data_IF_892231049394
#
_entry.id   IF_892231049394
#
_cell.length_a   1.000
_cell.length_b   1.000
_cell.length_c   1.000
_cell.angle_alpha   90.00
_cell.angle_beta   90.00
_cell.angle_gamma   90.00
#
_symmetry.space_group_name_H-M   'P 1'
#
loop_
_entity.id
_entity.type
_entity.pdbx_description
1 polymer ?
#
# COMPACT_ATOMS: atom_id res chain seq x y z
N UNK A 1 -6.27 10.74 -12.66
CA UNK A 1 -5.88 9.36 -11.03
C UNK A 1 -5.74 8.07 -11.83
N UNK A 2 -4.65 7.50 -11.99
CA UNK A 2 -4.28 7.05 -13.42
C UNK A 2 -4.44 5.64 -13.42
N UNK A 3 -6.09 5.37 -12.54
CA UNK A 3 -6.65 3.59 -12.79
C UNK A 3 -7.82 4.52 -13.27
N UNK A 4 -8.44 3.66 -14.31
CA UNK A 4 -9.75 3.63 -14.23
C UNK A 4 -10.51 3.03 -13.05
N UNK A 5 -11.66 3.76 -12.44
CA UNK A 5 -11.96 3.25 -11.10
C UNK A 5 -12.59 1.75 -11.17
N UNK A 6 -12.69 0.92 -12.01
CA UNK A 6 -13.11 -0.01 -12.53
C UNK A 6 -11.62 -1.33 -12.45
N UNK A 7 -10.42 -0.71 -12.36
CA UNK A 7 -9.34 -1.60 -12.56
C UNK A 7 -8.59 -1.56 -10.84
N UNK A 8 -8.78 -1.01 -9.78
CA UNK A 8 -8.60 -0.79 -8.73
C UNK A 8 -9.70 -1.08 -7.43
N UNK A 9 -10.06 -2.00 -6.89
CA UNK A 9 -10.53 -2.38 -6.16
C UNK A 9 -10.65 -2.47 -4.63
N UNK A 10 -11.16 -1.17 -3.54
CA UNK A 10 -10.47 -0.93 -2.51
C UNK A 10 -11.56 -1.78 -1.50
N UNK A 11 -11.49 -2.54 -0.41
CA UNK A 11 -12.67 -3.10 0.29
C UNK A 11 -11.83 -2.63 1.87
N UNK A 12 -12.94 -1.87 2.18
CA UNK A 12 -12.80 -0.90 3.65
C UNK A 12 -13.30 -2.26 4.89
N UNK A 13 -12.32 -2.81 5.68
CA UNK A 13 -12.99 -3.37 6.75
C UNK A 13 -12.97 -2.55 7.93
N UNK A 14 -13.87 -1.98 8.91
CA UNK A 14 -13.97 -1.23 10.27
C UNK A 14 -14.03 -2.37 11.81
N UNK A 15 -13.31 -2.25 12.53
CA UNK A 15 -13.61 -3.19 13.67
C UNK A 15 -13.59 -2.60 14.97
N UNK A 16 -14.01 -2.41 16.30
CA UNK A 16 -13.67 -1.75 17.37
C UNK A 16 -12.48 -3.29 17.94
N UNK A 17 -11.30 -2.77 18.28
CA UNK A 17 -10.27 -3.24 18.95
C UNK A 17 -10.99 -3.57 20.23
N UNK A 18 -10.17 -4.22 21.21
CA UNK A 18 -9.94 -4.77 22.37
C UNK A 18 -9.95 -3.74 23.21
N UNK A 19 -8.93 -2.69 22.65
CA UNK A 19 -9.05 -1.50 23.64
C UNK A 19 -9.63 -0.56 23.25
N UNK A 20 -10.95 -0.53 22.54
CA UNK A 20 -12.25 0.21 22.56
C UNK A 20 -11.93 1.31 21.20
N UNK A 21 -11.02 1.41 20.79
CA UNK A 21 -10.79 2.13 19.82
C UNK A 21 -11.25 1.71 18.42
N UNK A 22 -11.65 2.15 17.20
CA UNK A 22 -11.57 2.04 15.98
C UNK A 22 -10.42 1.80 15.18
N UNK A 23 -10.32 0.77 14.30
CA UNK A 23 -9.34 0.29 13.45
C UNK A 23 -9.95 0.18 12.40
N UNK A 24 -9.97 0.52 11.33
CA UNK A 24 -10.00 0.49 9.75
C UNK A 24 -8.86 -0.06 8.99
N UNK A 25 -8.73 -1.31 8.19
CA UNK A 25 -8.21 -1.64 7.23
C UNK A 25 -8.63 -0.88 5.81
N UNK A 26 -7.92 -1.02 4.67
CA UNK A 26 -7.94 -0.54 3.63
C UNK A 26 -7.19 -1.76 3.06
N UNK A 27 -8.21 -2.68 2.08
CA UNK A 27 -7.35 -3.72 0.84
C UNK A 27 -7.63 -2.90 -0.70
N UNK A 28 -6.33 -2.49 -0.88
CA UNK A 28 -6.27 -2.22 -2.57
C UNK A 28 -6.00 -3.36 -2.89
N UNK A 29 -6.82 -3.66 -3.90
CA UNK A 29 -6.39 -5.04 -4.87
C UNK A 29 -6.33 -4.07 -6.34
N UNK A 30 -5.30 -4.38 -7.10
CA UNK A 30 -5.21 -4.12 -8.44
C UNK A 30 -5.30 -5.33 -9.86
N UNK A 31 -5.91 -5.19 -10.48
CA UNK A 31 -5.44 -5.92 -11.30
C UNK A 31 -4.28 -6.01 -12.25
N UNK A 32 -3.36 -7.19 -12.53
CA UNK A 32 -2.02 -7.02 -12.87
C UNK A 32 -1.76 -6.26 -14.09
N UNK A 33 -2.78 -6.43 -15.26
CA UNK A 33 -2.66 -5.49 -16.74
C UNK A 33 -3.02 -4.22 -16.37
N UNK A 34 -3.62 -4.09 -15.74
CA UNK A 34 -3.45 -2.50 -15.02
C UNK A 34 -2.23 -2.04 -14.71
N UNK A 35 -1.60 -2.63 -14.29
CA UNK A 35 -0.28 -2.10 -13.90
C UNK A 35 1.01 -2.46 -14.48
N UNK A 36 0.97 -2.62 -16.03
CA UNK A 36 1.39 -2.66 -16.78
C UNK A 36 1.69 -1.24 -17.45
N UNK A 37 0.58 -0.51 -17.77
CA UNK A 37 0.41 0.67 -18.08
C UNK A 37 1.64 1.81 -17.27
N UNK A 38 1.88 1.40 -16.11
CA UNK A 38 3.06 2.45 -15.12
C UNK A 38 4.13 1.46 -15.37
N UNK A 39 4.58 0.21 -16.13
CA UNK A 39 5.88 -0.58 -15.88
C UNK A 39 5.78 -1.50 -14.44
N UNK A 40 4.73 -1.47 -13.67
CA UNK A 40 4.65 -2.29 -12.76
C UNK A 40 4.40 -3.58 -12.55
N UNK A 41 4.18 -3.95 -13.53
CA UNK A 41 3.65 -5.62 -13.71
C UNK A 41 4.64 -6.14 -13.42
N UNK A 42 4.71 -7.54 -12.92
CA UNK A 42 5.95 -8.36 -12.03
C UNK A 42 6.67 -8.77 -13.44
N UNK A 43 5.97 -9.10 -14.78
CA UNK A 43 6.69 -9.66 -15.39
C UNK A 43 7.82 -8.69 -16.31
N UNK A 44 7.26 -7.46 -15.95
CA UNK A 44 8.07 -6.11 -16.68
C UNK A 44 9.51 -5.71 -15.92
N UNK A 45 10.66 -5.53 -16.67
CA UNK A 45 11.84 -5.45 -16.08
C UNK A 45 11.84 -4.02 -15.22
N UNK A 46 10.78 -3.19 -15.69
CA UNK A 46 11.24 -1.63 -14.81
C UNK A 46 10.46 -1.87 -13.58
N UNK A 47 9.75 -2.82 -13.23
CA UNK A 47 9.12 -3.14 -11.98
C UNK A 47 10.13 -3.64 -10.95
N UNK A 48 11.65 -3.97 -11.53
CA UNK A 48 12.34 -4.01 -10.71
C UNK A 48 13.13 -3.12 -9.65
N UNK A 49 13.34 -3.08 -8.51
CA UNK A 49 13.54 -2.11 -8.01
C UNK A 49 15.66 -2.72 -7.99
N UNK A 50 15.99 -1.85 -9.26
CA UNK A 50 17.45 -1.59 -9.26
C UNK A 50 18.09 -0.61 -8.05
N UNK A 51 17.88 0.01 -7.80
CA UNK A 51 18.21 1.43 -6.74
C UNK A 51 18.83 0.76 -5.61
N UNK A 52 19.57 1.29 -4.92
CA UNK A 52 19.87 0.46 -3.58
C UNK A 52 18.66 0.65 -2.53
N UNK A 53 18.79 0.05 -1.40
CA UNK A 53 17.77 -0.01 -0.09
C UNK A 53 18.01 2.00 0.22
N UNK A 54 17.02 2.09 0.58
CA UNK A 54 17.15 3.52 1.62
C UNK A 54 17.79 3.41 2.99
N UNK A 55 18.95 4.37 3.04
CA UNK A 55 19.23 4.03 4.51
C UNK A 55 18.22 3.55 5.73
N UNK A 56 18.48 2.55 6.52
CA UNK A 56 17.85 2.28 7.25
C UNK A 56 16.66 2.65 8.40
N UNK A 57 17.42 3.87 8.59
CA UNK A 57 16.67 5.05 9.15
C UNK A 57 15.44 5.53 8.62
N UNK A 58 15.52 5.58 7.31
CA UNK A 58 14.33 5.69 6.73
C UNK A 58 13.22 4.57 6.88
N UNK A 59 13.53 3.27 6.48
CA UNK A 59 12.91 2.00 7.10
C UNK A 59 12.29 2.11 8.56
N UNK A 60 13.04 2.31 9.65
CA UNK A 60 12.89 2.68 10.78
C UNK A 60 11.65 3.55 11.24
N UNK A 61 11.77 5.13 9.82
CA UNK A 61 11.21 6.58 10.30
C UNK A 61 9.49 5.76 9.94
N UNK A 62 9.48 5.34 8.87
CA UNK A 62 8.23 4.44 8.04
C UNK A 62 7.39 3.57 8.92
N UNK A 63 8.32 2.68 9.40
CA UNK A 63 7.73 1.52 10.75
C UNK A 63 7.13 2.64 11.91
N UNK A 64 7.45 3.85 12.21
CA UNK A 64 7.47 4.77 13.35
C UNK A 64 5.98 5.33 13.05
N UNK A 65 6.25 5.82 11.46
CA UNK A 65 5.29 6.38 11.50
C UNK A 65 4.06 5.88 11.45
N UNK A 66 4.07 4.12 10.67
CA UNK A 66 2.64 3.79 10.40
C UNK A 66 2.19 2.96 12.08
N UNK A 67 3.03 2.59 13.03
CA UNK A 67 2.69 2.73 14.53
C UNK A 67 2.24 4.41 14.96
N UNK A 68 2.69 5.26 15.02
CA UNK A 68 2.04 6.61 15.06
C UNK A 68 1.07 7.19 14.89
N UNK A 69 -0.13 6.44 13.56
CA UNK A 69 -1.37 6.60 13.17
C UNK A 69 -2.30 5.74 13.92
N UNK A 70 -2.69 6.10 15.12
CA UNK A 70 -3.97 5.39 15.73
C UNK A 70 -5.05 5.78 14.66
N UNK A 71 -6.14 5.24 14.76
CA UNK A 71 -6.84 6.01 13.24
C UNK A 71 -7.78 7.27 13.27
N UNK A 72 -7.71 7.83 12.13
CA UNK A 72 -8.60 8.51 12.05
C UNK A 72 -10.11 8.47 11.78
#
# INVERSE_FOLDING_TARGET
>A
MSFAGELIHCDLACRIGADGHWRGRYTVRVDADALRTLGLHPDQPTSVITAPSPPPWRHAAAERNAERRPGG
#
